data_IF_251924354670
#
_entry.id   IF_251924354670
#
_cell.length_a   1.000
_cell.length_b   1.000
_cell.length_c   1.000
_cell.angle_alpha   90.00
_cell.angle_beta   90.00
_cell.angle_gamma   90.00
#
_symmetry.space_group_name_H-M   'P 1'
#
loop_
_entity.id
_entity.type
_entity.pdbx_description
1 polymer ?
2 non-polymer ?
3 non-polymer ?
4 water ?
#
# COMPACT_ATOMS: atom_id res chain seq x y z
N UNK A 1 -20.34 -8.85 9.72
CA UNK A 1 -19.08 -9.35 9.22
C UNK A 1 -18.19 -8.18 9.60
N UNK A 2 -16.98 -8.43 10.11
CA UNK A 2 -16.00 -7.38 10.34
C UNK A 2 -15.59 -6.77 9.01
N UNK A 3 -15.13 -5.54 8.97
CA UNK A 3 -14.89 -4.89 7.70
C UNK A 3 -13.73 -3.97 7.95
N UNK A 4 -12.79 -4.02 7.03
CA UNK A 4 -11.57 -3.25 7.16
C UNK A 4 -11.51 -2.31 6.00
N UNK A 5 -11.11 -1.07 6.26
CA UNK A 5 -10.95 -0.07 5.22
C UNK A 5 -9.47 0.20 5.04
N UNK A 6 -8.93 -0.16 3.86
CA UNK A 6 -7.51 -0.03 3.51
C UNK A 6 -7.30 1.02 2.42
N UNK A 7 -6.43 2.01 2.55
CA UNK A 7 -6.15 2.93 1.45
C UNK A 7 -4.76 2.57 0.95
N UNK A 8 -4.61 2.35 -0.35
CA UNK A 8 -3.32 2.09 -0.94
C UNK A 8 -2.77 3.41 -1.50
N UNK A 9 -1.66 3.94 -0.95
CA UNK A 9 -1.13 5.26 -1.29
C UNK A 9 0.20 5.24 -2.03
N UNK A 10 0.50 6.18 -2.92
CA UNK A 10 1.82 6.26 -3.53
C UNK A 10 1.83 7.12 -4.79
N UNK A 11 3.00 7.26 -5.43
CA UNK A 11 3.14 8.05 -6.65
C UNK A 11 2.72 7.27 -7.87
N UNK A 12 2.57 7.97 -8.99
CA UNK A 12 2.22 7.31 -10.25
C UNK A 12 3.19 6.21 -10.69
N UNK A 13 2.63 5.14 -11.24
CA UNK A 13 3.39 4.07 -11.86
C UNK A 13 3.97 3.08 -10.88
N UNK A 14 4.12 3.34 -9.59
CA UNK A 14 4.70 2.41 -8.63
C UNK A 14 4.11 1.01 -8.57
N UNK A 15 2.91 0.80 -9.09
CA UNK A 15 2.30 -0.51 -9.00
C UNK A 15 1.11 -0.66 -8.04
N UNK A 16 0.46 0.42 -7.56
CA UNK A 16 -0.70 0.38 -6.65
C UNK A 16 -1.86 -0.43 -7.17
N UNK A 17 -2.23 -0.19 -8.43
CA UNK A 17 -3.32 -0.92 -9.04
C UNK A 17 -2.93 -2.32 -9.43
N UNK A 18 -1.66 -2.61 -9.73
CA UNK A 18 -1.26 -3.94 -10.12
C UNK A 18 -1.25 -4.80 -8.88
N UNK A 19 -0.78 -4.30 -7.75
CA UNK A 19 -0.90 -4.97 -6.46
C UNK A 19 -2.36 -5.19 -6.04
N UNK A 20 -3.22 -4.17 -6.02
CA UNK A 20 -4.63 -4.32 -5.68
C UNK A 20 -5.33 -5.29 -6.63
N UNK A 21 -5.21 -5.10 -7.95
CA UNK A 21 -5.85 -5.98 -8.92
C UNK A 21 -5.32 -7.42 -8.85
N UNK A 22 -4.08 -7.67 -8.45
CA UNK A 22 -3.62 -9.04 -8.23
C UNK A 22 -4.31 -9.66 -7.00
N UNK A 23 -4.44 -8.96 -5.86
CA UNK A 23 -5.17 -9.46 -4.70
C UNK A 23 -6.61 -9.78 -5.08
N UNK A 24 -7.32 -8.83 -5.67
CA UNK A 24 -8.74 -8.99 -5.91
C UNK A 24 -9.07 -10.05 -6.97
N UNK A 25 -8.30 -10.16 -8.06
CA UNK A 25 -8.67 -11.07 -9.14
C UNK A 25 -7.69 -12.21 -9.43
N UNK A 26 -6.47 -12.16 -8.91
CA UNK A 26 -5.43 -13.09 -9.34
C UNK A 26 -4.82 -12.77 -10.71
N UNK A 27 -5.00 -11.59 -11.31
CA UNK A 27 -4.42 -11.31 -12.62
C UNK A 27 -3.40 -10.17 -12.56
N UNK A 28 -2.35 -10.17 -13.39
CA UNK A 28 -1.42 -9.04 -13.49
C UNK A 28 -1.77 -8.09 -14.63
N UNK A 29 -2.10 -6.85 -14.26
CA UNK A 29 -2.31 -5.77 -15.20
C UNK A 29 -0.95 -5.18 -15.62
N UNK A 30 -0.73 -5.35 -16.93
CA UNK A 30 0.41 -4.76 -17.64
C UNK A 30 0.19 -3.39 -18.27
N UNK A 31 -1.02 -3.10 -18.75
CA UNK A 31 -1.24 -1.85 -19.44
C UNK A 31 -1.55 -0.84 -18.36
N UNK A 32 -0.71 0.09 -18.20
CA UNK A 32 -0.88 1.25 -17.31
C UNK A 32 -2.14 2.02 -17.70
N UNK A 33 -3.10 1.87 -16.83
CA UNK A 33 -4.28 2.73 -16.82
C UNK A 33 -4.18 3.61 -15.57
N UNK A 34 -3.99 4.92 -15.68
CA UNK A 34 -3.95 5.83 -14.54
C UNK A 34 -5.33 5.94 -13.92
N UNK A 35 -5.33 6.05 -12.60
CA UNK A 35 -6.48 5.75 -11.79
C UNK A 35 -6.88 7.09 -11.20
N UNK A 36 -8.20 7.28 -11.16
CA UNK A 36 -8.77 8.41 -10.43
C UNK A 36 -9.05 7.92 -9.02
N UNK A 37 -9.99 6.99 -8.88
CA UNK A 37 -10.36 6.46 -7.59
C UNK A 37 -11.09 5.18 -7.89
N UNK A 38 -10.80 4.10 -7.17
CA UNK A 38 -11.46 2.82 -7.36
C UNK A 38 -11.52 2.11 -6.03
N UNK A 39 -12.68 1.47 -5.82
CA UNK A 39 -12.96 0.68 -4.62
C UNK A 39 -13.21 -0.74 -5.05
N UNK A 40 -12.66 -1.62 -4.23
CA UNK A 40 -12.71 -3.05 -4.43
C UNK A 40 -13.12 -3.60 -3.07
N UNK A 41 -13.86 -4.71 -3.05
CA UNK A 41 -14.22 -5.38 -1.82
C UNK A 41 -13.90 -6.84 -1.99
N UNK A 42 -13.28 -7.46 -1.00
CA UNK A 42 -12.90 -8.85 -1.11
C UNK A 42 -12.95 -9.46 0.28
N UNK A 43 -13.64 -10.59 0.40
CA UNK A 43 -13.82 -11.27 1.66
C UNK A 43 -12.48 -11.91 2.03
N UNK A 44 -11.95 -11.67 3.22
CA UNK A 44 -10.63 -12.18 3.55
C UNK A 44 -10.72 -13.13 4.74
N UNK A 45 -9.91 -14.18 4.78
CA UNK A 45 -9.76 -14.99 5.97
C UNK A 45 -8.34 -14.78 6.47
N UNK A 46 -8.12 -13.92 7.46
CA UNK A 46 -6.78 -13.78 8.01
C UNK A 46 -6.86 -14.39 9.40
N UNK A 47 -5.88 -15.22 9.80
CA UNK A 47 -5.89 -15.96 11.07
C UNK A 47 -7.15 -16.84 11.23
N UNK A 48 -7.74 -17.28 10.10
CA UNK A 48 -9.09 -17.84 10.01
C UNK A 48 -10.30 -16.97 10.42
N UNK A 49 -10.09 -15.66 10.63
CA UNK A 49 -11.15 -14.68 10.80
C UNK A 49 -11.68 -14.14 9.46
N UNK A 50 -12.96 -14.44 9.12
CA UNK A 50 -13.68 -13.85 7.98
C UNK A 50 -14.12 -12.39 8.19
N UNK A 51 -13.62 -11.60 7.25
CA UNK A 51 -13.75 -10.16 7.28
C UNK A 51 -14.06 -9.67 5.87
N UNK A 52 -14.23 -8.38 5.65
CA UNK A 52 -14.23 -7.83 4.32
C UNK A 52 -13.07 -6.85 4.29
N UNK A 53 -12.27 -6.82 3.22
CA UNK A 53 -11.40 -5.69 2.96
C UNK A 53 -12.12 -4.86 1.95
N UNK A 54 -12.22 -3.58 2.24
CA UNK A 54 -12.62 -2.62 1.25
C UNK A 54 -11.28 -1.91 0.95
N UNK A 55 -10.91 -1.82 -0.32
CA UNK A 55 -9.59 -1.32 -0.69
C UNK A 55 -9.81 -0.05 -1.51
N UNK A 56 -9.13 1.04 -1.14
CA UNK A 56 -9.14 2.29 -1.90
C UNK A 56 -7.83 2.43 -2.69
N UNK A 57 -7.96 2.28 -3.99
CA UNK A 57 -6.88 2.48 -4.91
C UNK A 57 -6.94 3.93 -5.36
N UNK A 58 -6.02 4.70 -4.83
CA UNK A 58 -6.01 6.11 -5.12
C UNK A 58 -5.29 6.43 -6.45
N UNK A 59 -5.31 7.71 -6.81
CA UNK A 59 -4.43 8.23 -7.83
C UNK A 59 -3.18 8.79 -7.17
N UNK A 60 -2.05 8.46 -7.79
CA UNK A 60 -0.80 9.13 -7.49
C UNK A 60 -0.65 10.42 -8.29
N UNK A 61 -1.59 10.70 -9.21
CA UNK A 61 -1.64 11.91 -10.02
C UNK A 61 -1.84 13.15 -9.15
N UNK A 62 -0.80 13.98 -9.11
CA UNK A 62 -0.74 15.27 -8.40
C UNK A 62 -1.99 16.10 -8.06
N UNK A 63 -2.97 16.20 -8.98
CA UNK A 63 -4.23 16.89 -8.72
C UNK A 63 -5.09 16.30 -7.58
N UNK A 64 -5.23 14.96 -7.54
CA UNK A 64 -6.12 14.27 -6.62
C UNK A 64 -5.64 14.24 -5.17
N UNK A 65 -4.46 14.79 -4.88
CA UNK A 65 -4.00 14.96 -3.51
C UNK A 65 -4.94 15.80 -2.64
N UNK A 66 -5.82 16.62 -3.26
CA UNK A 66 -6.89 17.36 -2.58
C UNK A 66 -7.82 16.46 -1.75
N UNK A 67 -8.04 15.27 -2.30
CA UNK A 67 -8.89 14.26 -1.70
C UNK A 67 -8.22 13.49 -0.58
N UNK A 68 -6.89 13.56 -0.48
CA UNK A 68 -6.10 12.63 0.31
C UNK A 68 -6.49 12.70 1.77
N UNK A 69 -6.77 13.90 2.29
CA UNK A 69 -7.21 14.07 3.67
C UNK A 69 -8.53 13.36 3.96
N UNK A 70 -9.45 13.32 2.99
CA UNK A 70 -10.67 12.56 3.14
C UNK A 70 -10.38 11.07 3.16
N UNK A 71 -9.53 10.57 2.26
CA UNK A 71 -9.14 9.16 2.24
C UNK A 71 -8.50 8.68 3.54
N UNK A 72 -7.62 9.51 4.08
CA UNK A 72 -6.93 9.23 5.33
C UNK A 72 -7.91 9.21 6.50
N UNK A 73 -8.88 10.13 6.54
CA UNK A 73 -9.86 10.17 7.62
C UNK A 73 -10.76 8.94 7.52
N UNK A 74 -11.29 8.65 6.33
CA UNK A 74 -12.19 7.53 6.09
C UNK A 74 -11.53 6.15 6.06
N UNK A 75 -10.30 5.94 6.56
CA UNK A 75 -9.56 4.72 6.30
C UNK A 75 -8.88 4.23 7.55
N UNK A 76 -8.63 2.94 7.70
CA UNK A 76 -8.07 2.40 8.93
C UNK A 76 -6.62 1.93 8.82
N UNK A 77 -6.32 1.23 7.73
CA UNK A 77 -4.98 0.75 7.46
C UNK A 77 -4.50 1.36 6.16
N UNK A 78 -3.21 1.63 6.05
CA UNK A 78 -2.64 2.25 4.87
C UNK A 78 -1.42 1.46 4.38
N UNK A 79 -1.43 1.11 3.10
CA UNK A 79 -0.30 0.46 2.45
C UNK A 79 0.42 1.58 1.69
N UNK A 80 1.69 1.88 2.02
CA UNK A 80 2.46 2.94 1.36
C UNK A 80 3.46 2.31 0.40
N UNK A 81 3.25 2.56 -0.88
CA UNK A 81 3.99 1.91 -1.96
C UNK A 81 5.05 2.82 -2.59
N UNK A 82 6.26 2.30 -2.77
CA UNK A 82 7.23 2.95 -3.62
C UNK A 82 7.62 1.94 -4.70
N UNK A 83 8.13 2.37 -5.86
CA UNK A 83 8.80 1.49 -6.80
C UNK A 83 10.29 1.47 -6.46
N UNK A 84 10.88 0.29 -6.26
CA UNK A 84 12.30 0.24 -5.95
C UNK A 84 13.20 0.57 -7.15
N UNK A 85 12.63 0.57 -8.35
CA UNK A 85 13.31 1.05 -9.54
C UNK A 85 13.05 2.53 -9.78
N UNK A 86 12.79 3.34 -8.75
CA UNK A 86 12.56 4.76 -8.96
C UNK A 86 12.78 5.42 -7.63
N UNK A 87 13.94 6.01 -7.33
CA UNK A 87 14.15 6.54 -6.00
C UNK A 87 13.35 7.80 -5.72
N UNK A 88 12.81 8.50 -6.72
CA UNK A 88 11.95 9.64 -6.44
C UNK A 88 10.65 9.15 -5.77
N UNK A 89 10.09 8.00 -6.19
CA UNK A 89 8.92 7.40 -5.55
C UNK A 89 9.22 6.94 -4.14
N UNK A 90 10.45 6.54 -3.84
CA UNK A 90 10.81 6.31 -2.45
C UNK A 90 10.78 7.62 -1.68
N UNK A 91 11.17 8.74 -2.31
CA UNK A 91 11.24 10.03 -1.63
C UNK A 91 9.88 10.69 -1.40
N UNK A 92 8.99 10.43 -2.34
CA UNK A 92 7.62 10.87 -2.27
C UNK A 92 6.82 10.18 -1.16
N UNK A 93 7.25 9.02 -0.64
CA UNK A 93 6.54 8.26 0.38
C UNK A 93 6.82 8.73 1.81
N UNK A 94 7.97 9.37 2.05
CA UNK A 94 8.38 9.80 3.39
C UNK A 94 7.47 10.86 4.04
N UNK A 95 7.06 11.98 3.42
CA UNK A 95 6.07 12.89 3.99
C UNK A 95 4.71 12.22 4.21
N UNK A 96 4.34 11.19 3.45
CA UNK A 96 3.00 10.65 3.52
C UNK A 96 2.66 9.97 4.82
N UNK A 97 3.60 9.32 5.52
CA UNK A 97 3.27 8.73 6.81
C UNK A 97 2.90 9.80 7.84
N UNK A 98 3.68 10.86 7.87
CA UNK A 98 3.46 11.96 8.77
C UNK A 98 2.22 12.74 8.36
N UNK A 99 1.86 12.84 7.08
CA UNK A 99 0.56 13.36 6.67
C UNK A 99 -0.57 12.46 7.20
N UNK A 100 -0.42 11.12 7.17
CA UNK A 100 -1.39 10.20 7.75
C UNK A 100 -1.60 10.51 9.22
N UNK A 101 -0.53 10.66 9.99
CA UNK A 101 -0.61 11.00 11.41
C UNK A 101 -1.15 12.41 11.73
N UNK A 102 -1.02 13.47 10.92
CA UNK A 102 -1.66 14.75 11.25
C UNK A 102 -3.18 14.61 11.22
N UNK A 103 -3.70 13.76 10.34
CA UNK A 103 -5.12 13.64 10.15
C UNK A 103 -5.71 12.70 11.18
N UNK A 104 -5.00 11.60 11.44
CA UNK A 104 -5.43 10.62 12.42
C UNK A 104 -5.16 11.01 13.87
N UNK A 105 -4.23 11.94 14.09
CA UNK A 105 -3.88 12.51 15.39
C UNK A 105 -3.24 11.57 16.43
N UNK A 106 -3.02 10.30 16.10
CA UNK A 106 -2.31 9.40 16.99
C UNK A 106 -1.19 8.75 16.20
N UNK A 107 -0.19 8.22 16.91
CA UNK A 107 1.04 7.71 16.32
C UNK A 107 0.87 6.34 15.67
N UNK A 108 0.18 5.41 16.32
CA UNK A 108 0.09 4.05 15.81
C UNK A 108 -0.99 3.86 14.77
N UNK A 109 -0.83 4.36 13.56
CA UNK A 109 -1.79 4.01 12.52
C UNK A 109 -1.25 2.72 11.92
N UNK A 110 -2.05 1.71 11.57
CA UNK A 110 -1.56 0.53 10.85
C UNK A 110 -1.10 0.91 9.45
N UNK A 111 0.22 0.95 9.24
CA UNK A 111 0.83 1.18 7.95
C UNK A 111 1.80 0.04 7.64
N UNK A 112 2.02 -0.27 6.35
CA UNK A 112 3.08 -1.14 5.85
C UNK A 112 3.84 -0.39 4.75
N UNK A 113 5.17 -0.34 4.74
CA UNK A 113 5.92 0.26 3.65
C UNK A 113 6.25 -0.79 2.59
N UNK A 114 6.00 -0.58 1.30
CA UNK A 114 6.20 -1.60 0.29
C UNK A 114 7.15 -1.11 -0.78
N UNK A 115 8.22 -1.83 -1.06
CA UNK A 115 9.02 -1.57 -2.25
C UNK A 115 8.57 -2.49 -3.35
N UNK A 116 7.80 -2.02 -4.29
CA UNK A 116 7.26 -2.90 -5.32
C UNK A 116 8.21 -2.97 -6.50
N UNK A 117 8.00 -3.94 -7.40
CA UNK A 117 8.71 -4.18 -8.64
C UNK A 117 10.06 -4.82 -8.36
N UNK A 118 10.13 -5.74 -7.39
CA UNK A 118 11.35 -6.45 -7.01
C UNK A 118 11.82 -7.45 -8.08
N UNK A 119 10.92 -7.84 -8.97
CA UNK A 119 11.26 -8.67 -10.11
C UNK A 119 12.16 -7.93 -11.10
N UNK A 120 12.22 -6.60 -11.05
CA UNK A 120 13.07 -5.80 -11.90
C UNK A 120 14.32 -5.41 -11.09
N UNK A 121 14.99 -6.43 -10.52
CA UNK A 121 16.18 -6.34 -9.67
C UNK A 121 17.40 -5.71 -10.37
N UNK A 122 17.49 -5.83 -11.70
CA UNK A 122 18.48 -5.13 -12.49
C UNK A 122 18.36 -3.62 -12.36
N UNK A 123 17.13 -3.06 -12.34
CA UNK A 123 16.93 -1.62 -12.46
C UNK A 123 16.91 -0.88 -11.13
N UNK A 124 17.28 -1.56 -10.05
CA UNK A 124 17.05 -1.06 -8.71
C UNK A 124 17.76 0.24 -8.42
N UNK A 125 17.00 1.27 -8.08
CA UNK A 125 17.55 2.52 -7.58
C UNK A 125 17.53 2.61 -6.07
N UNK A 126 16.62 1.92 -5.39
CA UNK A 126 16.50 1.99 -3.94
C UNK A 126 16.84 0.64 -3.33
N UNK A 127 17.85 0.63 -2.47
CA UNK A 127 18.24 -0.59 -1.80
C UNK A 127 17.23 -0.96 -0.74
N UNK A 128 17.10 -2.27 -0.58
CA UNK A 128 16.45 -2.89 0.55
C UNK A 128 16.71 -2.13 1.85
N UNK A 129 17.96 -1.93 2.25
CA UNK A 129 18.25 -1.30 3.53
C UNK A 129 17.84 0.16 3.67
N UNK A 130 17.65 0.91 2.57
CA UNK A 130 17.09 2.25 2.67
C UNK A 130 15.62 2.15 3.07
N UNK A 131 14.88 1.25 2.42
CA UNK A 131 13.47 1.05 2.72
C UNK A 131 13.30 0.48 4.12
N UNK A 132 14.11 -0.53 4.41
CA UNK A 132 14.14 -1.23 5.68
C UNK A 132 14.36 -0.27 6.82
N UNK A 133 15.25 0.70 6.63
CA UNK A 133 15.48 1.72 7.63
C UNK A 133 14.28 2.64 7.77
N UNK A 134 13.69 3.09 6.65
CA UNK A 134 12.55 3.98 6.70
C UNK A 134 11.40 3.35 7.46
N UNK A 135 11.13 2.08 7.17
CA UNK A 135 10.12 1.31 7.85
C UNK A 135 10.39 1.20 9.33
N UNK A 136 11.64 1.08 9.76
CA UNK A 136 11.90 1.00 11.18
C UNK A 136 11.94 2.35 11.89
N UNK A 137 12.29 3.46 11.24
CA UNK A 137 12.05 4.76 11.83
C UNK A 137 10.54 4.97 11.95
N UNK A 138 9.78 4.50 10.95
CA UNK A 138 8.33 4.52 11.00
C UNK A 138 7.72 3.40 11.85
N UNK A 139 8.49 2.47 12.42
CA UNK A 139 7.97 1.39 13.25
C UNK A 139 6.99 0.44 12.56
N UNK A 140 6.95 0.39 11.23
CA UNK A 140 5.97 -0.43 10.53
C UNK A 140 6.64 -1.64 9.90
N UNK A 141 5.93 -2.67 9.40
CA UNK A 141 6.52 -3.70 8.54
C UNK A 141 7.00 -3.15 7.18
N UNK A 142 7.95 -3.87 6.61
CA UNK A 142 8.54 -3.57 5.31
C UNK A 142 8.48 -4.83 4.45
N UNK A 143 8.10 -4.70 3.17
CA UNK A 143 8.06 -5.81 2.23
C UNK A 143 8.53 -5.32 0.88
N UNK A 144 9.27 -6.14 0.15
CA UNK A 144 9.49 -5.84 -1.24
C UNK A 144 8.66 -6.86 -2.00
N UNK A 145 7.89 -6.41 -2.98
CA UNK A 145 6.93 -7.26 -3.66
C UNK A 145 7.13 -7.15 -5.17
N UNK A 146 6.52 -8.05 -5.88
CA UNK A 146 6.34 -7.94 -7.29
C UNK A 146 4.85 -8.21 -7.35
N UNK A 147 4.11 -7.25 -7.90
CA UNK A 147 2.71 -7.41 -8.26
C UNK A 147 2.48 -8.58 -9.19
N UNK A 148 3.53 -9.18 -9.76
CA UNK A 148 3.43 -10.41 -10.53
C UNK A 148 3.27 -11.70 -9.69
N UNK A 149 3.46 -11.64 -8.37
CA UNK A 149 3.32 -12.81 -7.52
C UNK A 149 2.06 -12.73 -6.65
N UNK A 150 1.07 -13.57 -6.97
CA UNK A 150 -0.14 -13.79 -6.18
C UNK A 150 0.21 -14.07 -4.74
N UNK A 151 1.07 -15.04 -4.50
CA UNK A 151 1.64 -15.29 -3.19
C UNK A 151 2.23 -14.04 -2.53
N UNK A 152 2.92 -13.10 -3.21
CA UNK A 152 3.56 -11.98 -2.51
C UNK A 152 2.53 -10.93 -2.12
N UNK A 153 1.51 -10.76 -2.97
CA UNK A 153 0.46 -9.77 -2.78
C UNK A 153 -0.48 -10.21 -1.66
N UNK A 154 -0.86 -11.49 -1.68
CA UNK A 154 -1.63 -12.12 -0.63
C UNK A 154 -1.08 -11.94 0.77
N UNK A 155 0.22 -12.13 0.93
CA UNK A 155 0.88 -11.90 2.21
C UNK A 155 0.80 -10.44 2.65
N UNK A 156 0.78 -9.52 1.67
CA UNK A 156 0.78 -8.10 1.92
C UNK A 156 -0.55 -7.70 2.53
N UNK A 157 -1.63 -8.12 1.88
CA UNK A 157 -2.96 -7.85 2.35
C UNK A 157 -3.27 -8.62 3.64
N UNK A 158 -2.85 -9.87 3.80
CA UNK A 158 -3.02 -10.56 5.08
C UNK A 158 -2.29 -9.89 6.23
N UNK A 159 -1.13 -9.30 5.99
CA UNK A 159 -0.41 -8.58 7.02
C UNK A 159 -1.00 -7.21 7.29
N UNK A 160 -1.71 -6.55 6.37
CA UNK A 160 -2.42 -5.34 6.73
C UNK A 160 -3.58 -5.68 7.67
N UNK A 161 -4.36 -6.76 7.46
CA UNK A 161 -5.40 -7.18 8.38
C UNK A 161 -4.84 -7.58 9.75
N UNK A 162 -3.75 -8.34 9.84
CA UNK A 162 -3.06 -8.55 11.11
C UNK A 162 -2.65 -7.23 11.75
N UNK A 163 -2.11 -6.25 11.03
CA UNK A 163 -1.83 -4.92 11.59
C UNK A 163 -3.04 -4.16 12.10
N UNK A 164 -4.21 -4.24 11.45
CA UNK A 164 -5.42 -3.58 11.93
C UNK A 164 -6.06 -4.31 13.11
N UNK A 165 -5.68 -5.57 13.36
CA UNK A 165 -6.11 -6.30 14.54
C UNK A 165 -5.23 -6.10 15.75
N UNK A 166 -3.87 -5.73 15.66
CA UNK A 166 -3.09 -5.42 16.88
C UNK A 166 -2.69 -3.94 16.88
N UNK A 167 -3.71 -3.05 16.70
CA UNK A 167 -3.48 -1.62 16.55
C UNK A 167 -3.79 -0.91 17.87
X LIG B 1 -3.88 2.86 -10.47
X LIG C 1 -1.49 5.41 -10.62
X LIG C 1 -1.34 5.91 -9.23
X LIG C 1 -1.20 6.45 -11.62
X LIG C 1 -2.80 4.80 -10.90
X LIG C 1 -0.38 4.22 -10.83
X LIG C 1 -0.14 2.78 -10.13
X LIG C 1 0.89 2.93 -9.09
X LIG C 1 -1.45 2.21 -9.73
X LIG C 1 0.46 1.89 -11.31
X LIG C 1 0.12 0.44 -11.90
X LIG C 1 -0.11 -0.49 -10.79
X LIG C 1 -0.93 0.59 -12.94
X LIG C 1 1.48 0.03 -12.61
X LIG C 1 2.17 0.85 -13.55
X LIG C 1 2.97 -0.01 -14.51
X LIG C 1 3.88 -0.78 -13.72
X LIG C 1 2.13 -0.98 -15.34
X LIG C 1 2.64 -1.02 -16.66
X LIG C 1 2.37 -2.30 -14.62
X LIG C 1 2.23 -3.41 -15.49
X LIG C 1 3.77 -2.19 -14.03
X LIG C 1 3.97 -2.96 -12.76
X LIG C 1 3.20 -2.90 -11.62
X LIG C 1 3.63 -3.67 -10.64
X LIG C 1 4.77 -4.28 -11.18
X LIG C 1 5.66 -5.22 -10.60
X LIG C 1 5.63 -5.71 -9.47
X LIG C 1 6.68 -5.58 -11.49
X LIG C 1 6.81 -5.08 -12.78
X LIG C 1 7.86 -5.56 -13.46
X LIG C 1 5.98 -4.21 -13.32
X LIG C 1 4.99 -3.85 -12.46
#
# INVERSE_FOLDING_TARGET
>A
MREYKVVVLGSGGVGKSALTVQFVTGTFIEKYDPTIEDFYRKEIEVDSSPSVLEILDTAGTEQFASMRDLYIKNGQGFILVYSLVNQQSFQDIKPMRDQIIRVKRYEKVPVILVGNKVDLESEREVSSSEGRALAEEWGCPFMETSAKSKTMVDELFAEIVRQMNYA
>B hetero
1 MG MG
>C hetero
1 GTP PG O1G O2G O3G O3B PB O1B O2B O3A PA O1A O2A O5' C5' C4' O4' C3' O3' C2' O2' C1' N9 C8 N7 C5 C6 O6 N1 C2 N2 N3 C4
#
